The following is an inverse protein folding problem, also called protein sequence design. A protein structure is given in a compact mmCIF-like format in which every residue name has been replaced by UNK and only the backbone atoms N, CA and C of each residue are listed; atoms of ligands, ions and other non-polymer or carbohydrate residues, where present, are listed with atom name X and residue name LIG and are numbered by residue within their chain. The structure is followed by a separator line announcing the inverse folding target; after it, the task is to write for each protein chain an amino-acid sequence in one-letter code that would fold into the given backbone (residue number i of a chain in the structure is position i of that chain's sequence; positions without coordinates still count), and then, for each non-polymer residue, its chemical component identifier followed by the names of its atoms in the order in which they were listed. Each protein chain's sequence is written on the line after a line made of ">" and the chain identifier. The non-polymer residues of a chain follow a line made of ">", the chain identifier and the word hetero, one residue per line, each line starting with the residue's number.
data_IF_674116076502
#
_entry.id   IF_674116076502
#
_cell.length_a   1.000
_cell.length_b   1.000
_cell.length_c   1.000
_cell.angle_alpha   90.00
_cell.angle_beta   90.00
_cell.angle_gamma   90.00
#
_symmetry.space_group_name_H-M   'P 1'
#
loop_
_entity.id
_entity.type
_entity.pdbx_description
1 polymer ?
#
# COMPACT_ATOMS: atom_id res chain seq x y z
N UNK A 1 -16.35 10.05 -27.12
CA UNK A 1 -15.32 9.67 -26.39
C UNK A 1 -14.88 10.49 -25.32
N UNK A 2 -14.90 10.42 -23.93
CA UNK A 2 -14.09 11.30 -22.91
C UNK A 2 -12.59 11.30 -23.30
N UNK A 3 -12.17 12.69 -23.18
CA UNK A 3 -11.07 13.78 -22.92
C UNK A 3 -9.76 13.02 -22.00
N UNK A 4 -9.11 12.20 -22.84
CA UNK A 4 -7.84 11.56 -22.01
C UNK A 4 -7.32 12.55 -20.71
N UNK A 5 -7.66 13.76 -21.24
CA UNK A 5 -6.86 14.50 -19.95
C UNK A 5 -8.26 14.33 -18.67
N UNK A 6 -9.34 14.14 -18.92
CA UNK A 6 -10.49 13.77 -17.91
C UNK A 6 -9.65 12.37 -16.80
N UNK A 7 -9.33 11.58 -17.49
CA UNK A 7 -9.02 10.38 -16.44
C UNK A 7 -8.12 10.63 -16.18
N UNK A 8 -6.89 10.95 -17.05
CA UNK A 8 -5.27 11.57 -16.10
C UNK A 8 -5.87 12.22 -15.15
N UNK A 9 -6.43 13.06 -15.00
CA UNK A 9 -7.23 14.14 -14.00
C UNK A 9 -7.63 13.49 -12.62
N UNK A 10 -8.17 12.81 -12.87
CA UNK A 10 -9.64 11.73 -11.77
C UNK A 10 -8.35 10.57 -11.32
N UNK A 11 -7.27 10.35 -11.90
CA UNK A 11 -6.33 9.16 -11.75
C UNK A 11 -5.17 9.90 -10.53
N UNK A 12 -4.92 10.84 -11.05
CA UNK A 12 -4.26 11.80 -10.08
C UNK A 12 -4.87 11.89 -8.70
N UNK A 13 -6.28 12.78 -8.90
CA UNK A 13 -6.80 12.69 -7.71
C UNK A 13 -6.98 11.90 -6.71
N UNK A 14 -7.56 10.70 -7.39
CA UNK A 14 -8.09 9.29 -6.71
C UNK A 14 -6.35 9.01 -5.93
N UNK A 15 -5.55 8.62 -6.75
CA UNK A 15 -4.38 8.49 -5.64
C UNK A 15 -3.31 9.38 -4.90
N UNK A 16 -3.74 10.70 -5.23
CA UNK A 16 -3.65 12.34 -4.56
C UNK A 16 -5.12 12.07 -3.18
N UNK A 17 -5.55 11.71 -3.14
CA UNK A 17 -6.33 11.15 -2.13
C UNK A 17 -6.38 9.64 -1.19
N UNK A 18 -5.24 8.51 -2.39
CA UNK A 18 -4.90 7.68 -0.68
C UNK A 18 -4.01 7.76 -0.23
N UNK A 19 -3.30 9.43 -0.08
CA UNK A 19 -2.11 9.91 0.85
C UNK A 19 -2.31 9.61 2.24
N UNK A 20 -3.53 10.49 2.72
CA UNK A 20 -3.46 10.77 3.95
C UNK A 20 -4.03 9.05 4.55
N UNK A 21 -4.63 8.12 3.76
CA UNK A 21 -4.90 6.80 4.35
C UNK A 21 -3.73 6.20 4.54
N UNK A 22 -2.28 5.83 3.81
CA UNK A 22 -1.16 5.36 3.67
C UNK A 22 -0.55 6.05 5.33
N UNK A 23 -0.11 7.56 4.97
CA UNK A 23 0.01 8.34 6.21
C UNK A 23 -0.41 7.99 7.78
N UNK A 24 -1.71 7.61 7.98
CA UNK A 24 -2.75 6.84 9.00
C UNK A 24 -1.81 5.71 9.00
N UNK A 25 -2.19 5.22 7.81
CA UNK A 25 -1.66 3.47 8.61
C UNK A 25 -0.21 3.10 8.31
N UNK A 26 0.22 3.60 8.15
CA UNK A 26 1.90 3.70 8.38
C UNK A 26 1.94 4.26 10.08
N UNK A 27 1.83 4.91 10.34
CA UNK A 27 1.60 5.52 11.84
C UNK A 27 1.26 4.86 12.59
N UNK A 28 0.39 4.06 12.64
CA UNK A 28 -0.74 3.05 13.57
C UNK A 28 0.32 1.92 14.03
N UNK A 29 0.91 1.34 12.90
CA UNK A 29 1.79 0.02 12.94
C UNK A 29 3.44 0.16 13.47
N UNK A 30 3.63 1.50 13.07
CA UNK A 30 5.20 1.90 13.05
C UNK A 30 4.90 2.44 15.09
N UNK A 31 4.34 3.04 15.09
CA UNK A 31 4.16 3.89 16.65
C UNK A 31 3.88 2.91 17.49
N UNK A 32 3.31 1.62 17.48
CA UNK A 32 2.88 0.26 18.08
C UNK A 32 3.62 -0.30 18.47
N UNK A 33 3.94 -0.10 20.17
CA UNK A 33 4.81 -1.33 20.61
C UNK A 33 4.20 -1.52 22.04
N UNK A 34 3.12 -3.11 22.20
CA UNK A 34 3.50 -3.87 21.34
C UNK A 34 2.32 -4.01 19.99
N UNK A 35 2.60 -4.70 19.33
CA UNK A 35 1.14 -4.49 18.36
C UNK A 35 0.47 -5.47 18.65
N UNK A 36 -1.13 -5.30 18.53
CA UNK A 36 -1.85 -5.94 19.28
C UNK A 36 -2.94 -6.61 17.38
N UNK A 37 -3.64 -6.97 17.54
CA UNK A 37 -4.32 -7.04 17.14
C UNK A 37 -5.64 -6.03 16.10
N UNK A 38 -6.16 -5.30 16.91
CA UNK A 38 -7.21 -4.00 17.15
C UNK A 38 -6.07 -3.11 16.16
N UNK A 39 -5.02 -2.80 16.42
CA UNK A 39 -3.80 -2.41 15.89
C UNK A 39 -3.71 -2.32 14.45
N UNK A 40 -3.42 -3.95 14.06
CA UNK A 40 -3.02 -4.55 12.55
C UNK A 40 -4.59 -4.57 12.06
N UNK A 41 -5.62 -4.52 12.44
CA UNK A 41 -6.71 -4.71 11.92
C UNK A 41 -6.67 -3.08 11.51
N UNK A 42 -7.14 -2.27 12.10
CA UNK A 42 -6.72 -1.03 11.94
C UNK A 42 -6.31 -0.36 10.56
N UNK A 43 -4.72 -0.97 10.62
CA UNK A 43 -3.82 -0.56 9.89
C UNK A 43 -4.01 -1.29 8.57
N UNK A 44 -4.46 -2.54 8.76
CA UNK A 44 -5.37 -2.91 6.93
C UNK A 44 -6.43 -1.93 6.37
N UNK A 45 -7.36 -1.77 7.22
CA UNK A 45 -8.37 -1.18 6.88
C UNK A 45 -8.02 -0.03 6.51
N UNK A 46 -7.24 0.85 6.97
CA UNK A 46 -6.39 1.86 6.60
C UNK A 46 -5.62 1.69 4.93
N UNK A 47 -4.64 0.74 4.79
CA UNK A 47 -3.79 0.69 3.95
C UNK A 47 -4.85 -0.09 2.02
N UNK A 48 -5.56 -1.05 3.04
CA UNK A 48 -6.81 -1.56 1.77
C UNK A 48 -7.54 -0.68 1.23
N UNK A 49 -7.95 0.59 2.07
CA UNK A 49 -8.76 1.66 1.27
C UNK A 49 -7.70 2.46 0.37
N UNK A 50 -6.76 2.54 1.17
CA UNK A 50 -5.69 3.34 -0.19
C UNK A 50 -5.31 2.47 -1.19
N UNK A 51 -4.78 1.50 -1.15
CA UNK A 51 -4.37 0.29 -1.83
C UNK A 51 -5.49 0.32 -3.10
N UNK A 52 -6.66 0.83 -2.78
CA UNK A 52 -7.99 0.29 -3.62
C UNK A 52 -8.09 1.60 -4.44
N UNK A 53 -7.92 2.55 -3.91
CA UNK A 53 -8.12 4.05 -4.72
C UNK A 53 -6.59 3.75 -5.73
N UNK A 54 -5.42 3.89 -5.21
CA UNK A 54 -4.28 3.61 -5.80
C UNK A 54 -4.10 2.53 -6.99
N UNK A 55 -4.70 1.10 -7.01
CA UNK A 55 -4.43 0.12 -7.49
C UNK A 55 -5.58 0.68 -8.73
N UNK A 56 -6.66 0.84 -8.24
CA UNK A 56 -7.79 1.16 -9.15
C UNK A 56 -7.25 1.92 -10.51
N UNK A 57 -6.54 3.03 -9.97
CA UNK A 57 -6.16 4.22 -10.98
C UNK A 57 -4.98 3.56 -12.04
N UNK A 58 -4.23 2.64 -11.05
CA UNK A 58 -3.09 1.98 -11.90
C UNK A 58 -3.70 0.97 -12.74
N UNK A 59 -4.65 0.17 -12.29
CA UNK A 59 -5.53 -1.11 -13.29
C UNK A 59 -6.06 0.08 -14.42
N UNK A 60 -7.19 0.66 -14.45
CA UNK A 60 -8.02 0.95 -15.03
C UNK A 60 -7.69 1.96 -15.98
N UNK A 61 -6.33 2.55 -15.52
CA UNK A 61 -5.88 3.73 -16.71
C UNK A 61 -5.00 3.78 -17.14
N UNK A 62 -3.59 3.12 -15.88
CA UNK A 62 -2.34 3.52 -16.30
C UNK A 62 -1.58 2.04 -16.98
N UNK A 63 -2.07 1.03 -16.53
CA UNK A 63 -1.49 -0.14 -17.20
C UNK A 63 -1.89 -0.52 -18.59
N UNK A 64 -3.51 -0.17 -18.40
CA UNK A 64 -4.02 -0.64 -20.54
C UNK A 64 -3.09 0.56 -21.20
N UNK A 65 -2.31 1.66 -20.66
CA UNK A 65 -1.85 2.71 -21.67
C UNK A 65 -0.39 2.54 -21.84
N UNK A 66 0.15 1.89 -20.65
CA UNK A 66 1.96 0.99 -20.68
C UNK A 66 2.64 0.96 -22.10
N UNK A 67 1.86 0.27 -23.30
CA UNK A 67 2.41 -0.06 -24.52
C UNK A 67 2.84 1.36 -25.26
N UNK A 68 1.70 2.34 -25.53
CA UNK A 68 2.21 3.41 -25.64
C UNK A 68 2.30 4.62 -25.20
N UNK A 69 2.98 4.37 -23.84
CA UNK A 69 3.85 5.40 -23.38
C UNK A 69 5.70 4.52 -22.58
N UNK A 70 6.20 3.88 -23.57
CA UNK A 70 7.71 3.59 -23.62
C UNK A 70 8.38 4.23 -23.57
N UNK A 71 8.97 5.19 -23.16
CA UNK A 71 10.07 6.44 -22.93
C UNK A 71 9.89 7.54 -21.42
N UNK A 72 11.25 8.03 -21.54
CA UNK A 72 11.48 9.10 -20.86
C UNK A 72 10.92 8.64 -19.46
N UNK A 73 10.41 9.35 -18.29
CA UNK A 73 9.35 9.76 -17.23
C UNK A 73 8.75 8.73 -17.11
N UNK A 74 7.57 8.39 -17.76
CA UNK A 74 6.74 7.19 -18.20
C UNK A 74 7.57 5.92 -17.39
N UNK A 75 8.63 5.16 -18.09
CA UNK A 75 9.37 4.14 -17.51
C UNK A 75 9.79 4.31 -16.11
N UNK A 76 9.97 5.61 -16.10
CA UNK A 76 10.88 5.83 -14.42
C UNK A 76 9.84 5.66 -13.47
N UNK A 77 8.25 6.31 -13.86
CA UNK A 77 7.42 6.39 -13.24
C UNK A 77 7.03 4.79 -12.56
N UNK A 78 6.73 3.94 -13.97
CA UNK A 78 6.37 3.02 -14.06
C UNK A 78 7.41 2.01 -13.22
N UNK A 79 8.86 1.85 -13.07
CA UNK A 79 9.67 0.85 -12.43
C UNK A 79 9.15 1.24 -10.90
N UNK A 80 8.96 2.38 -10.47
CA UNK A 80 9.33 2.85 -8.86
C UNK A 80 8.43 2.47 -8.28
N UNK A 81 6.39 2.46 -9.45
CA UNK A 81 5.87 1.62 -8.69
C UNK A 81 5.50 0.14 -9.04
N UNK A 82 6.46 -0.47 -9.34
CA UNK A 82 6.44 -1.62 -9.77
C UNK A 82 7.26 -1.75 -8.62
N UNK A 83 8.65 -1.08 -8.45
CA UNK A 83 8.90 -1.62 -6.73
C UNK A 83 8.00 -1.57 -5.62
N UNK A 84 6.94 -0.36 -5.54
CA UNK A 84 6.55 -0.34 -4.60
C UNK A 84 5.30 -1.20 -4.35
N UNK A 85 4.89 -1.77 -5.51
CA UNK A 85 4.06 -3.02 -5.57
C UNK A 85 5.27 -4.49 -5.24
N UNK A 86 6.19 -4.27 -4.98
CA UNK A 86 7.52 -5.31 -4.73
C UNK A 86 7.66 -5.46 -3.32
N UNK A 87 7.52 -4.54 -2.45
CA UNK A 87 7.41 -3.70 -1.16
C UNK A 87 6.12 -4.55 -0.11
N UNK A 88 5.54 -4.11 -1.39
CA UNK A 88 3.92 -4.37 -0.74
C UNK A 88 3.97 -6.08 -0.60
N UNK A 89 4.23 -6.54 -1.51
CA UNK A 89 4.46 -8.34 -1.76
C UNK A 89 4.98 -8.87 -0.74
N UNK A 90 6.62 -8.28 -0.39
CA UNK A 90 7.25 -8.58 0.80
C UNK A 90 6.45 -8.11 1.89
N UNK A 91 5.82 -7.32 2.32
CA UNK A 91 5.07 -7.03 3.45
C UNK A 91 3.94 -7.90 3.88
N UNK A 92 3.12 -8.58 2.74
CA UNK A 92 2.57 -9.73 2.50
C UNK A 92 3.21 -11.13 2.79
N UNK A 93 4.57 -11.41 2.87
CA UNK A 93 4.96 -12.68 3.47
C UNK A 93 5.10 -12.14 5.11
N UNK A 94 4.95 -10.90 6.03
CA UNK A 94 5.24 -11.02 7.05
C UNK A 94 3.79 -11.26 7.51
N UNK A 95 2.77 -10.20 7.30
CA UNK A 95 1.29 -10.86 7.25
C UNK A 95 0.28 -12.23 7.15
N UNK A 96 0.93 -12.65 6.09
CA UNK A 96 0.44 -14.02 5.90
C UNK A 96 0.39 -15.17 6.96
N UNK A 97 1.52 -15.26 7.53
CA UNK A 97 2.16 -15.85 8.72
C UNK A 97 1.35 -16.02 9.76
N UNK A 98 1.00 -14.65 10.60
CA UNK A 98 0.49 -14.19 11.73
C UNK A 98 -1.16 -14.64 11.44
N UNK A 99 -1.79 -14.08 9.87
CA UNK A 99 -3.48 -14.29 10.12
C UNK A 99 -3.26 -16.49 10.05
N UNK A 100 -2.51 -16.60 9.55
CA UNK A 100 -2.25 -18.43 9.54
C UNK A 100 -2.53 -19.18 10.73
N UNK A 101 -1.79 -18.18 11.66
CA UNK A 101 -0.93 -18.66 12.85
C UNK A 101 -2.47 -18.45 14.13
N UNK A 102 -3.31 -17.02 14.06
CA UNK A 102 -3.97 -16.96 14.11
C UNK A 102 -5.36 -17.54 14.64
N UNK A 103 -5.60 -17.78 12.89
CA UNK A 103 -6.60 -18.97 12.73
C UNK A 103 -6.48 -20.27 13.40
N UNK A 104 -5.33 -20.86 12.86
CA UNK A 104 -4.73 -22.28 13.63
C UNK A 104 -4.86 -22.41 15.21
N UNK A 105 -4.90 -20.78 15.99
CA UNK A 105 -5.25 -21.00 16.85
C UNK A 105 -6.51 -21.24 17.86
N UNK A 106 -7.47 -20.88 16.85
CA UNK A 106 -8.89 -20.59 16.92
C UNK A 106 -9.44 -19.63 18.43
N UNK A 107 -8.27 -18.38 18.33
CA UNK A 107 -8.67 -17.81 19.45
C UNK A 107 -9.82 -16.64 18.84
N UNK A 108 -10.82 -17.01 17.93
CA UNK A 108 -11.92 -16.46 17.56
C UNK A 108 -13.29 -16.93 18.52
N UNK A 109 -12.95 -18.03 19.21
CA UNK A 109 -13.63 -18.25 20.17
C UNK A 109 -13.55 -17.49 21.87
N UNK A 110 -13.28 -16.71 21.98
CA UNK A 110 -13.16 -15.58 22.78
C UNK A 110 -12.50 -14.07 22.14
N UNK A 111 -13.71 -13.79 22.03
CA UNK A 111 -14.25 -12.25 21.61
C UNK A 111 -13.94 -11.47 22.99
N UNK A 112 -12.63 -10.56 23.34
CA UNK A 112 -12.61 -10.21 24.11
C UNK A 112 -11.53 -9.60 24.43
N UNK A 113 -10.10 -10.66 24.40
CA UNK A 113 -8.86 -10.07 24.67
C UNK A 113 -7.97 -10.10 23.52
N UNK A 114 -7.81 -8.63 23.67
CA UNK A 114 -6.44 -8.25 22.62
C UNK A 114 -5.41 -8.50 23.14
N UNK A 115 -5.23 -9.70 22.37
CA UNK A 115 -3.80 -10.55 22.60
C UNK A 115 -2.78 -10.11 21.97
N UNK A 116 -1.79 -9.93 22.42
CA UNK A 116 -0.44 -9.36 21.90
C UNK A 116 -0.16 -10.36 21.12
N UNK A 117 0.52 -9.52 19.23
CA UNK A 117 1.15 -10.50 18.78
C UNK A 117 2.20 -11.42 19.00
N UNK A 118 2.78 -10.72 19.98
CA UNK A 118 4.48 -11.55 20.46
C UNK A 118 3.71 -13.05 21.25
N UNK A 119 2.69 -13.20 22.05
CA UNK A 119 1.88 -14.24 22.22
C UNK A 119 1.58 -15.40 21.31
N UNK A 120 1.61 -14.73 19.71
CA UNK A 120 1.54 -15.66 19.09
C UNK A 120 2.62 -16.92 18.49
N UNK A 121 3.84 -16.99 18.59
CA UNK A 121 4.30 -17.76 17.45
C UNK A 121 6.17 -17.35 17.91
N UNK A 122 6.83 -17.86 17.69
CA UNK A 122 7.85 -17.70 18.38
C UNK A 122 8.94 -16.80 17.31
N UNK A 123 8.14 -16.95 16.26
CA UNK A 123 8.83 -16.09 14.71
C UNK A 123 8.00 -14.90 14.61
N UNK A 124 7.06 -14.15 15.28
CA UNK A 124 6.07 -13.21 15.20
C UNK A 124 7.00 -12.29 14.93
N UNK A 125 7.45 -11.71 15.68
CA UNK A 125 8.93 -10.93 15.78
C UNK A 125 9.64 -10.44 14.09
N UNK A 126 10.01 -11.76 13.22
CA UNK A 126 10.48 -11.63 12.46
C UNK A 126 9.33 -11.24 11.30
N UNK A 127 8.32 -11.74 11.52
CA UNK A 127 6.98 -11.54 10.44
C UNK A 127 6.60 -9.89 10.81
N UNK A 128 6.63 -9.31 11.99
CA UNK A 128 6.45 -8.68 11.96
C UNK A 128 7.17 -7.01 11.46
N UNK A 129 8.80 -7.68 11.61
CA UNK A 129 9.76 -6.80 11.02
C UNK A 129 9.79 -6.55 9.42
N UNK A 130 9.61 -7.92 8.96
CA UNK A 130 9.06 -7.92 7.39
C UNK A 130 7.85 -6.42 7.15
N UNK A 131 6.31 -7.09 7.72
CA UNK A 131 5.61 -6.37 7.65
C UNK A 131 6.01 -4.98 7.87
N UNK A 132 6.89 -4.19 8.73
CA UNK A 132 6.72 -2.35 9.00
C UNK A 132 7.60 -2.30 7.86
N UNK A 133 8.80 -3.21 7.63
CA UNK A 133 9.57 -2.97 6.31
C UNK A 133 8.88 -2.61 5.14
N UNK A 134 7.93 -3.93 4.75
CA UNK A 134 7.60 -3.94 3.17
C UNK A 134 6.46 -2.19 3.38
N UNK A 135 5.51 -2.24 4.39
CA UNK A 135 4.85 -0.82 4.56
C UNK A 135 5.79 0.12 4.64
N UNK A 136 7.04 0.54 5.26
CA UNK A 136 7.57 1.49 4.87
C UNK A 136 7.68 2.14 3.72
N UNK A 137 8.62 0.62 3.10
CA UNK A 137 9.16 1.06 1.79
C UNK A 137 7.94 1.11 1.20
N UNK A 138 7.05 0.31 0.50
CA UNK A 138 5.84 0.65 0.14
C UNK A 138 5.50 2.14 0.27
N UNK A 139 5.51 2.63 1.18
CA UNK A 139 4.52 4.02 1.50
C UNK A 139 5.72 5.17 1.31
N UNK A 140 7.08 5.38 1.35
CA UNK A 140 8.28 6.24 0.53
C UNK A 140 8.33 5.69 -1.15
N UNK A 141 7.90 4.60 -1.55
CA UNK A 141 7.93 4.39 -3.10
C UNK A 141 6.96 5.19 -4.02
N UNK A 142 5.41 5.01 -2.81
CA UNK A 142 4.68 5.27 -3.18
C UNK A 142 4.64 7.14 -3.14
N UNK A 143 5.35 7.25 -2.23
CA UNK A 143 5.52 8.61 -2.33
C UNK A 143 6.20 9.61 -3.64
N UNK A 144 7.60 8.69 -3.63
CA UNK A 144 7.97 8.75 -5.22
C UNK A 144 7.39 8.87 -6.57
N UNK A 145 6.71 7.47 -6.60
CA UNK A 145 5.89 7.68 -7.40
C UNK A 145 4.31 8.39 -7.91
N UNK A 146 4.31 9.04 -6.44
CA UNK A 146 3.23 10.14 -6.56
C UNK A 146 3.06 11.04 -7.18
N UNK A 147 4.73 11.73 -6.45
CA UNK A 147 5.23 12.79 -6.88
C UNK A 147 5.67 12.73 -8.84
N UNK A 148 6.05 11.58 -9.37
CA UNK A 148 6.44 11.50 -10.63
C UNK A 148 5.38 11.70 -11.54
N UNK A 149 4.18 11.11 -10.91
CA UNK A 149 2.96 11.24 -11.84
C UNK A 149 2.54 13.06 -11.79
N UNK A 150 2.51 13.53 -11.04
CA UNK A 150 2.59 14.54 -10.29
C UNK A 150 3.09 15.63 -11.96
N UNK A 151 4.24 15.42 -11.52
CA UNK A 151 5.18 16.09 -12.89
C UNK A 151 4.79 15.40 -14.06
N UNK A 152 4.66 14.06 -14.05
CA UNK A 152 4.34 14.10 -15.74
C UNK A 152 2.82 14.54 -16.00
N UNK A 153 1.70 14.53 -15.04
CA UNK A 153 0.63 15.23 -15.94
C UNK A 153 0.99 16.59 -15.81
N UNK A 154 1.91 17.39 -15.15
CA UNK A 154 1.79 18.78 -15.50
C UNK A 154 2.41 18.71 -16.78
N UNK A 155 3.49 18.25 -17.41
CA UNK A 155 4.28 18.26 -18.30
C UNK A 155 3.78 17.88 -19.60
N UNK A 156 2.53 17.77 -19.66
CA UNK A 156 2.10 16.44 -20.73
C UNK A 156 0.25 17.57 -20.75
N UNK A 157 -0.12 17.82 -19.78
CA UNK A 157 -1.39 18.67 -20.14
C UNK A 157 -1.78 19.88 -19.33
N UNK A 158 -0.28 20.32 -19.21
CA UNK A 158 -0.28 22.09 -18.82
C UNK A 158 0.35 22.55 -19.38
N UNK A 159 2.26 22.25 -19.63
CA UNK A 159 2.56 22.76 -20.65
C UNK A 159 2.67 22.27 -22.04
#
# INVERSE_FOLDING_TARGET
>A
MVDPAVYATLSLLVTTASAPLYWRGVRVIVDADPVTWSVLVRHLRLVGAGLLLTTGAVALWMVPRLPDQFGGFAVLHAVVGLQAYALLAFALTGIVPIFREKWRADLYHAPGRDVSLDDLHEDVDTWRKRLRVGVLGYAGLWVVAWVLGVVRYLLRYWL
#
